data_IF_263767015530
#
_entry.id   IF_263767015530
#
_cell.length_a   1.000
_cell.length_b   1.000
_cell.length_c   1.000
_cell.angle_alpha   90.00
_cell.angle_beta   90.00
_cell.angle_gamma   90.00
#
_symmetry.space_group_name_H-M   'P 1'
#
loop_
_entity.id
_entity.type
_entity.pdbx_description
1 polymer ?
#
# COMPACT_ATOMS: atom_id res chain seq x y z
N UNK A 1 18.00 -13.61 -7.20
CA UNK A 1 18.05 -14.00 -6.08
C UNK A 1 16.41 -13.98 -5.68
N UNK A 2 15.84 -15.27 -4.42
CA UNK A 2 14.77 -15.50 -4.47
C UNK A 2 14.04 -13.66 -3.76
N UNK A 3 12.87 -13.78 -3.89
CA UNK A 3 12.04 -12.81 -3.41
C UNK A 3 11.87 -13.50 -1.44
N UNK A 4 12.48 -12.37 -0.84
CA UNK A 4 12.38 -12.50 0.74
C UNK A 4 10.90 -12.70 1.17
N UNK A 5 10.78 -13.52 2.22
CA UNK A 5 9.23 -14.20 2.58
C UNK A 5 9.31 -13.16 4.04
N UNK A 6 8.16 -12.59 3.52
CA UNK A 6 7.38 -11.40 5.11
C UNK A 6 6.43 -12.18 5.61
N UNK A 7 6.33 -12.58 6.76
CA UNK A 7 5.87 -13.11 7.71
C UNK A 7 4.64 -12.53 8.01
N UNK A 8 3.59 -13.60 8.08
CA UNK A 8 1.91 -12.84 8.09
C UNK A 8 1.21 -12.16 6.88
N UNK A 9 2.11 -12.41 5.45
CA UNK A 9 1.89 -11.99 4.45
C UNK A 9 0.56 -12.34 3.76
N UNK A 10 0.49 -13.45 4.06
CA UNK A 10 -0.81 -14.05 3.17
C UNK A 10 -2.06 -13.66 4.22
N UNK A 11 -1.25 -13.98 5.44
CA UNK A 11 -3.04 -13.44 6.42
C UNK A 11 -3.24 -11.95 6.04
N UNK A 12 -2.48 -10.85 6.00
CA UNK A 12 -2.70 -9.75 5.48
C UNK A 12 -3.60 -9.79 4.66
N UNK A 13 -2.83 -9.89 3.72
CA UNK A 13 -3.59 -9.77 1.47
C UNK A 13 -4.75 -10.81 1.70
N UNK A 14 -4.97 -11.80 2.32
CA UNK A 14 -6.54 -12.18 2.67
C UNK A 14 -7.16 -11.32 3.45
N UNK A 15 -6.61 -10.84 4.22
CA UNK A 15 -7.58 -9.55 4.68
C UNK A 15 -7.70 -8.45 4.06
N UNK A 16 -7.00 -7.90 3.98
CA UNK A 16 -7.12 -6.69 2.74
C UNK A 16 -7.81 -7.35 1.56
N UNK A 17 -7.99 -8.23 0.88
CA UNK A 17 -8.83 -8.64 -0.19
C UNK A 17 -10.13 -8.62 0.08
N UNK A 18 -10.80 -9.58 1.37
CA UNK A 18 -11.48 -9.62 1.68
C UNK A 18 -12.69 -8.15 1.68
N UNK A 19 -11.68 -6.63 1.51
CA UNK A 19 -12.68 -6.04 1.57
C UNK A 19 -12.51 -5.40 0.15
N UNK A 20 -12.13 -5.88 -1.23
CA UNK A 20 -12.16 -5.74 -2.48
C UNK A 20 -13.56 -5.28 -2.72
N UNK A 21 -13.91 -4.52 -3.88
CA UNK A 21 -15.31 -4.12 -4.05
C UNK A 21 -15.70 -3.23 -2.92
N UNK A 22 -15.48 -2.94 -1.90
CA UNK A 22 -15.88 -1.98 -0.42
C UNK A 22 -15.27 -0.48 -0.34
N UNK A 23 -16.20 0.54 0.01
CA UNK A 23 -15.40 1.72 0.29
C UNK A 23 -15.57 1.74 1.84
N UNK A 24 -14.49 0.96 2.41
CA UNK A 24 -14.28 0.47 3.74
C UNK A 24 -13.04 1.38 4.27
N UNK A 25 -12.71 2.32 4.80
CA UNK A 25 -11.99 3.32 5.25
C UNK A 25 -12.12 4.53 4.08
N UNK A 26 -12.97 4.77 3.33
CA UNK A 26 -13.13 5.95 2.62
C UNK A 26 -12.59 6.35 1.49
N UNK A 27 -12.39 7.57 0.57
CA UNK A 27 -11.31 7.88 -0.77
C UNK A 27 -10.02 8.02 0.23
N UNK A 28 -9.24 8.34 0.76
CA UNK A 28 -8.27 8.24 1.32
C UNK A 28 -7.91 7.22 2.64
N UNK A 29 -8.17 5.96 2.43
CA UNK A 29 -7.99 4.74 3.50
C UNK A 29 -7.09 4.55 2.86
N UNK A 30 -5.82 4.83 2.47
CA UNK A 30 -4.79 4.07 2.06
C UNK A 30 -3.97 3.03 2.99
N UNK A 31 -3.74 3.81 4.11
CA UNK A 31 -3.07 3.61 5.16
C UNK A 31 -3.82 2.96 6.20
N UNK A 32 -4.77 3.52 5.91
CA UNK A 32 -6.15 2.25 7.02
C UNK A 32 -6.42 1.48 7.20
N UNK A 33 -6.45 0.97 5.35
CA UNK A 33 -6.59 -0.38 4.99
C UNK A 33 -5.06 -1.21 5.17
N UNK A 34 -3.98 -0.80 5.29
CA UNK A 34 -2.37 -1.59 5.14
C UNK A 34 -2.64 -1.75 7.25
N UNK A 35 -2.69 -1.05 7.54
CA UNK A 35 -2.83 -1.12 9.34
C UNK A 35 -4.18 -1.83 9.49
N UNK A 36 -5.26 -1.98 8.63
CA UNK A 36 -6.35 -3.11 9.23
C UNK A 36 -5.46 -5.20 9.09
N UNK A 37 -5.22 -4.67 7.61
CA UNK A 37 -4.13 -6.09 6.75
C UNK A 37 -3.83 -6.44 8.14
N UNK A 38 -2.60 -5.80 8.26
CA UNK A 38 -1.20 -5.96 9.06
C UNK A 38 -1.79 -6.42 10.68
N UNK A 39 -2.70 -6.01 11.26
CA UNK A 39 -3.24 -5.67 12.66
C UNK A 39 -2.76 -4.96 12.97
N UNK A 40 -1.75 -3.60 12.66
CA UNK A 40 -1.15 -2.86 13.19
C UNK A 40 -1.95 -2.00 13.87
N UNK A 41 -1.58 -0.58 14.99
CA UNK A 41 -2.31 0.24 15.36
C UNK A 41 -2.79 1.03 14.86
N UNK A 42 -4.35 1.75 14.71
CA UNK A 42 -4.72 2.51 13.23
C UNK A 42 -4.32 4.05 14.02
N UNK A 43 -4.07 4.40 15.04
CA UNK A 43 -3.90 5.61 15.44
C UNK A 43 -2.28 5.88 15.37
N UNK A 44 -1.26 4.68 14.85
CA UNK A 44 -0.02 4.72 14.56
C UNK A 44 0.22 5.06 13.29
N UNK A 45 -0.31 4.10 12.35
CA UNK A 45 -0.09 3.77 11.25
C UNK A 45 -1.29 3.94 10.30
N UNK A 46 -2.63 4.41 10.42
CA UNK A 46 -3.80 4.11 9.77
C UNK A 46 -4.05 5.85 9.39
N UNK A 47 -3.73 6.33 9.83
CA UNK A 47 -4.06 8.16 9.64
C UNK A 47 -3.53 8.96 8.00
N UNK A 48 -4.04 9.73 7.69
CA UNK A 48 -4.07 10.50 6.40
C UNK A 48 -3.35 11.12 6.58
N UNK A 49 -1.83 10.39 5.88
CA UNK A 49 -0.23 10.75 5.84
C UNK A 49 0.37 10.02 6.23
N UNK A 50 -0.21 8.99 7.34
CA UNK A 50 0.91 7.80 8.10
C UNK A 50 2.07 7.41 6.46
N UNK A 51 1.53 7.15 5.43
CA UNK A 51 2.42 6.90 4.46
C UNK A 51 3.33 7.45 4.20
N UNK A 52 3.45 8.87 4.08
CA UNK A 52 4.68 9.71 4.35
C UNK A 52 5.62 9.15 5.13
N UNK A 53 4.94 9.62 6.29
CA UNK A 53 5.80 9.14 7.65
C UNK A 53 6.48 7.81 7.82
N UNK A 54 5.79 6.65 7.30
CA UNK A 54 6.04 5.32 7.30
C UNK A 54 7.29 5.33 5.76
N UNK A 55 7.14 6.07 4.98
CA UNK A 55 8.49 6.40 4.18
C UNK A 55 9.38 7.19 4.35
N UNK A 56 9.30 7.61 4.85
CA UNK A 56 10.85 8.75 5.06
C UNK A 56 11.36 8.23 6.65
N UNK A 57 10.52 7.66 7.80
CA UNK A 57 11.37 6.77 8.60
C UNK A 57 12.06 5.29 8.12
N UNK A 58 11.60 4.53 7.29
CA UNK A 58 12.19 3.44 6.64
C UNK A 58 13.47 3.92 5.37
N UNK A 59 13.15 5.58 4.67
CA UNK A 59 14.19 5.81 4.35
C UNK A 59 15.60 6.13 5.14
N UNK A 60 15.38 6.63 5.94
CA UNK A 60 16.51 7.11 6.84
C UNK A 60 16.95 5.97 7.78
N UNK A 61 15.99 4.55 7.30
CA UNK A 61 16.16 3.35 8.26
C UNK A 61 17.36 2.65 7.30
N UNK A 62 17.35 2.94 5.88
CA UNK A 62 18.13 2.23 4.57
C UNK A 62 16.82 0.85 4.36
N UNK A 63 15.52 0.80 4.61
CA UNK A 63 14.95 -0.27 4.37
C UNK A 63 13.72 -0.15 3.28
N UNK A 64 14.68 1.05 2.16
CA UNK A 64 13.59 1.27 1.21
C UNK A 64 14.13 0.49 0.33
N UNK A 65 13.80 -0.54 -0.50
CA UNK A 65 14.22 -0.93 -1.66
C UNK A 65 13.50 -0.80 -3.19
N UNK A 66 14.62 0.24 -3.72
CA UNK A 66 13.89 1.08 -5.59
C UNK A 66 13.54 0.00 -6.50
N UNK A 67 14.19 -1.33 -6.34
CA UNK A 67 14.00 -2.13 -7.10
C UNK A 67 12.22 -2.38 -7.54
N UNK A 68 11.83 -2.41 -8.51
CA UNK A 68 10.30 -2.72 -9.14
C UNK A 68 10.21 -4.50 -8.59
N UNK A 69 10.29 -5.00 -8.10
CA UNK A 69 10.48 -6.16 -7.62
C UNK A 69 9.89 -6.93 -5.98
N UNK A 70 8.77 -6.08 -5.97
CA UNK A 70 8.22 -6.45 -4.12
C UNK A 70 8.20 -7.50 -4.01
N UNK A 71 8.61 -8.66 -2.62
CA UNK A 71 7.62 -9.83 -2.20
C UNK A 71 6.49 -9.33 -1.73
N UNK A 72 5.76 -10.96 -1.90
CA UNK A 72 4.13 -10.60 -1.64
C UNK A 72 4.13 -10.48 -0.12
N UNK A 73 3.07 -9.37 0.24
CA UNK A 73 3.14 -8.57 1.68
C UNK A 73 4.12 -7.26 1.80
N UNK A 74 5.04 -6.64 1.09
CA UNK A 74 5.65 -5.65 0.89
C UNK A 74 4.63 -4.52 0.81
N UNK A 75 5.37 -3.49 1.39
CA UNK A 75 4.25 -2.16 1.33
C UNK A 75 5.32 -1.42 0.45
N UNK A 76 4.41 -0.96 -0.54
CA UNK A 76 5.11 -0.01 -1.96
C UNK A 76 4.15 1.37 -1.61
N UNK A 77 5.16 2.07 -1.91
CA UNK A 77 5.35 3.37 -1.61
C UNK A 77 5.25 4.26 -3.08
N UNK A 78 4.22 4.88 -2.86
CA UNK A 78 4.30 6.05 -4.25
C UNK A 78 3.81 7.76 -4.23
N UNK A 79 3.79 8.56 -5.06
CA UNK A 79 3.11 9.75 -4.72
C UNK A 79 2.98 10.08 -6.10
N UNK A 80 1.83 10.93 -5.88
CA UNK A 80 0.81 11.77 -6.71
C UNK A 80 0.47 13.10 -6.52
N UNK A 81 0.35 13.73 -7.11
CA UNK A 81 -0.45 15.34 -7.24
C UNK A 81 -1.34 15.54 -5.36
N UNK A 82 -2.09 14.24 -5.40
CA UNK A 82 -2.71 14.40 -4.41
C UNK A 82 -2.20 14.19 -3.20
N UNK A 83 -1.03 13.44 -2.98
CA UNK A 83 -0.14 13.00 -1.89
C UNK A 83 0.02 11.98 -1.81
N UNK A 84 0.99 11.19 -0.89
CA UNK A 84 1.31 9.74 -0.68
C UNK A 84 0.65 8.96 -0.58
N UNK A 85 0.67 7.62 -1.13
CA UNK A 85 0.06 6.16 -0.99
C UNK A 85 0.71 4.68 -1.26
N UNK A 86 0.45 4.10 0.08
CA UNK A 86 0.95 2.76 0.10
C UNK A 86 -0.20 2.05 -0.33
N UNK A 87 0.53 0.92 -0.83
CA UNK A 87 0.01 -0.46 -1.71
C UNK A 87 0.42 -1.48 -0.86
N UNK A 88 -0.26 -2.65 -0.89
CA UNK A 88 0.11 -4.36 -0.52
C UNK A 88 0.73 -5.36 -1.71
N UNK A 89 1.97 -5.05 -1.77
CA UNK A 89 2.51 -6.45 -2.88
C UNK A 89 1.55 -7.83 -3.05
N UNK A 90 1.16 -8.02 -3.97
CA UNK A 90 0.56 -9.20 -3.61
C UNK A 90 1.78 -10.56 -4.80
N UNK A 91 2.94 -9.68 -4.90
CA UNK A 91 3.80 -10.40 -5.02
C UNK A 91 3.82 -11.69 -6.41
N UNK A 92 2.39 -11.08 -7.08
CA UNK A 92 2.54 -12.04 -8.53
C UNK A 92 2.64 -10.55 -9.58
N UNK A 93 3.13 -9.16 -9.44
CA UNK A 93 3.02 -8.16 -10.04
C UNK A 93 1.80 -7.56 -9.68
N UNK A 94 0.74 -7.55 -8.98
CA UNK A 94 -0.31 -6.78 -8.95
C UNK A 94 -0.52 -6.60 -7.07
N UNK A 95 -1.36 -5.48 -7.05
CA UNK A 95 -1.41 -4.68 -5.62
C UNK A 95 -2.45 -4.28 -5.14
N UNK A 96 -2.84 -4.57 -3.87
CA UNK A 96 -4.03 -4.61 -3.39
C UNK A 96 -3.84 -3.14 -2.77
N UNK A 97 -4.94 -1.87 -3.12
CA UNK A 97 -5.09 -0.86 -2.59
C UNK A 97 -5.90 -0.23 -1.97
N UNK A 98 -5.86 0.85 -1.55
CA UNK A 98 -7.29 1.39 -0.67
C UNK A 98 -7.43 2.75 -0.91
N UNK A 99 -8.76 3.41 -0.82
CA UNK A 99 -8.68 5.07 -0.88
C UNK A 99 -8.30 5.16 -2.37
N UNK A 100 -8.61 4.26 -3.57
CA UNK A 100 -8.21 4.61 -4.91
C UNK A 100 -8.90 6.27 -5.67
N UNK A 101 -10.45 5.75 -4.67
CA UNK A 101 -11.35 6.85 -5.47
C UNK A 101 -10.95 8.48 -5.47
N UNK A 102 -10.11 8.57 -3.84
CA UNK A 102 -9.84 9.88 -3.62
C UNK A 102 -8.60 10.18 -4.67
N UNK A 103 -7.93 9.49 -5.14
CA UNK A 103 -6.79 9.44 -5.63
C UNK A 103 -6.93 9.77 -7.28
N UNK A 104 -7.80 8.96 -7.88
CA UNK A 104 -8.38 8.29 -9.33
C UNK A 104 -9.86 8.78 -9.44
N UNK A 105 -10.76 9.30 -9.37
CA UNK A 105 -12.18 8.83 -8.79
C UNK A 105 -12.56 8.65 -10.23
N UNK A 106 -13.16 7.54 -10.51
CA UNK A 106 -14.12 6.57 -11.69
C UNK A 106 -12.45 5.37 -11.86
N UNK A 107 -11.46 5.01 -11.49
CA UNK A 107 -11.03 4.55 -11.52
C UNK A 107 -11.00 3.34 -11.19
N UNK A 108 -10.65 1.81 -11.90
CA UNK A 108 -11.47 0.50 -12.20
C UNK A 108 -12.95 0.39 -12.27
N UNK A 109 -12.81 -0.28 -10.97
CA UNK A 109 -14.49 -1.05 -10.44
C UNK A 109 -15.21 0.46 -10.11
N UNK A 110 -14.75 1.45 -9.72
CA UNK A 110 -15.47 2.43 -8.86
C UNK A 110 -15.06 2.23 -7.19
N UNK A 111 -14.73 1.27 -6.82
CA UNK A 111 -14.67 1.02 -5.28
C UNK A 111 -13.25 2.02 -4.59
N UNK A 112 -13.13 1.95 -3.35
CA UNK A 112 -12.09 2.25 -3.01
C UNK A 112 -10.68 1.50 -2.85
N UNK A 113 -11.35 0.24 -2.57
CA UNK A 113 -10.45 -0.67 -2.50
C UNK A 113 -10.60 -2.05 -3.48
N UNK A 114 -9.47 -2.27 -4.06
CA UNK A 114 -9.64 -2.84 -5.39
C UNK A 114 -7.98 -3.19 -5.70
N UNK A 115 -8.22 -4.07 -6.95
CA UNK A 115 -6.31 -4.81 -7.57
C UNK A 115 -6.24 -3.82 -8.21
N UNK A 116 -4.66 -2.94 -8.12
CA UNK A 116 -4.17 -2.55 -9.29
C UNK A 116 -2.98 -3.52 -9.42
N UNK A 117 -3.29 -3.06 -11.22
CA UNK A 117 -2.49 -3.64 -12.16
C UNK A 117 -0.51 -2.75 -12.24
N UNK A 118 -0.46 -2.04 -11.30
CA UNK A 118 0.75 -1.13 -11.02
C UNK A 118 0.59 -0.64 -9.92
N UNK A 119 1.45 0.32 -9.07
CA UNK A 119 2.49 0.42 -7.89
C UNK A 119 1.53 1.69 -7.77
N UNK A 120 0.83 2.29 -8.54
CA UNK A 120 0.52 3.42 -8.58
C UNK A 120 -1.20 3.57 -9.18
N UNK A 121 -1.49 4.25 -9.08
CA UNK A 121 -3.37 4.57 -9.41
C UNK A 121 -3.33 5.92 -10.64
N UNK A 122 -2.56 6.27 -10.92
CA UNK A 122 -2.41 7.24 -12.15
C UNK A 122 -1.18 7.18 -12.80
N UNK A 123 -1.18 8.32 -13.95
CA UNK A 123 0.34 8.62 -14.53
C UNK A 123 1.03 9.35 -14.19
N UNK A 124 0.72 10.39 -13.44
CA UNK A 124 1.52 11.03 -12.85
C UNK A 124 2.52 11.05 -11.58
N UNK A 125 2.36 9.67 -11.46
CA UNK A 125 2.53 8.97 -9.67
C UNK A 125 4.26 8.43 -9.86
N UNK A 126 4.43 8.94 -9.30
CA UNK A 126 5.91 8.16 -8.72
C UNK A 126 6.47 7.30 -8.16
N UNK A 127 6.73 6.15 -8.04
CA UNK A 127 7.16 4.60 -7.27
C UNK A 127 8.45 5.26 -6.78
N UNK A 128 8.65 5.18 -5.81
CA UNK A 128 9.08 5.57 -4.47
C UNK A 128 10.23 4.30 -3.84
N UNK A 129 9.47 3.44 -4.09
CA UNK A 129 10.64 2.32 -3.21
C UNK A 129 9.59 1.19 -2.46
N UNK A 130 9.77 -0.35 -2.34
CA UNK A 130 8.39 -0.90 -1.52
C UNK A 130 9.43 -1.46 -0.50
N UNK A 131 9.12 -2.12 0.90
CA UNK A 131 10.03 -2.06 2.48
C UNK A 131 9.06 -3.77 2.73
N UNK A 132 9.79 -4.47 3.52
CA UNK A 132 9.66 -5.75 3.93
C UNK A 132 8.70 -5.52 4.83
N UNK A 133 8.65 -4.17 5.42
CA UNK A 133 7.47 -4.25 6.77
C UNK A 133 7.24 -2.41 7.55
N UNK A 134 6.75 -2.07 8.50
CA UNK A 134 7.00 -0.75 9.33
C UNK A 134 7.77 -0.24 10.18
N UNK A 135 8.24 0.99 9.75
CA UNK A 135 9.41 1.20 10.51
C UNK A 135 9.41 1.31 11.71
N UNK A 136 10.24 1.22 12.47
CA UNK A 136 10.59 0.41 14.02
C UNK A 136 10.16 1.65 15.29
#
# INVERSE_FOLDING_TARGET
MPRPTIPGADAAIAKAESLLGTDQFGPYGCEALVAHAFGVPQDRYGWDGASETMYQSLLEQGEIHTDMNPPRGALVFSRGPFGPHIDIARGDGTYVSGGVQGLSPGYGDGSNIQILPSPNVARDWTYRGWSLGYPK
#
